data_IF_034771413646
#
_entry.id   IF_034771413646
#
_cell.length_a   1.000
_cell.length_b   1.000
_cell.length_c   1.000
_cell.angle_alpha   90.00
_cell.angle_beta   90.00
_cell.angle_gamma   90.00
#
_symmetry.space_group_name_H-M   'P 1'
#
loop_
_entity.id
_entity.type
_entity.pdbx_description
1 polymer ?
#
# COMPACT_ATOMS: atom_id res chain seq x y z
N UNK A 1 -50.02 -3.02 -70.42
CA UNK A 1 -49.56 -2.59 -69.69
C UNK A 1 -48.36 -1.80 -70.60
N UNK A 2 -48.30 -0.18 -70.82
CA UNK A 2 -47.63 0.53 -70.96
C UNK A 2 -45.61 0.02 -70.16
N UNK A 3 -44.65 -0.07 -70.97
CA UNK A 3 -43.01 -0.50 -70.67
C UNK A 3 -42.86 0.40 -69.78
N UNK A 4 -43.29 1.68 -69.82
CA UNK A 4 -43.07 2.59 -68.33
C UNK A 4 -43.64 1.94 -67.53
N UNK A 5 -44.71 1.57 -67.07
CA UNK A 5 -45.51 1.59 -66.14
C UNK A 5 -44.84 0.23 -64.91
N UNK A 6 -44.14 -0.71 -65.72
CA UNK A 6 -43.42 -1.40 -65.29
C UNK A 6 -41.97 -1.22 -64.51
N UNK A 7 -41.67 -0.56 -65.42
CA UNK A 7 -40.21 0.08 -65.07
C UNK A 7 -40.47 1.02 -63.67
N UNK A 8 -41.26 1.56 -63.76
CA UNK A 8 -42.01 3.38 -62.60
C UNK A 8 -42.21 1.62 -60.97
N UNK A 9 -43.17 0.71 -61.83
CA UNK A 9 -43.21 -0.44 -60.25
C UNK A 9 -41.74 -1.20 -59.71
N UNK A 10 -41.21 -1.56 -60.72
CA UNK A 10 -39.86 -2.30 -60.19
C UNK A 10 -38.85 -0.55 -59.28
N UNK A 11 -38.86 0.64 -60.00
CA UNK A 11 -37.90 1.03 -59.15
C UNK A 11 -38.59 1.70 -57.84
N UNK A 12 -39.70 1.69 -57.88
CA UNK A 12 -40.78 1.72 -56.69
C UNK A 12 -39.93 0.44 -55.90
N UNK A 13 -39.92 -0.92 -56.08
CA UNK A 13 -39.81 -1.39 -55.19
C UNK A 13 -38.16 -1.66 -54.67
N UNK A 14 -37.56 -1.58 -55.75
CA UNK A 14 -35.93 -1.42 -55.18
C UNK A 14 -35.87 -0.28 -53.78
N UNK A 15 -36.47 0.89 -54.61
CA UNK A 15 -36.18 2.07 -53.61
C UNK A 15 -36.61 1.67 -52.09
N UNK A 16 -38.12 0.74 -51.83
CA UNK A 16 -38.84 0.45 -50.55
C UNK A 16 -37.71 -0.27 -50.30
N UNK A 17 -36.84 -1.12 -50.86
CA UNK A 17 -36.30 -2.56 -50.67
C UNK A 17 -34.55 -1.78 -49.82
N UNK A 18 -34.47 -0.66 -50.33
CA UNK A 18 -33.08 0.23 -50.17
C UNK A 18 -33.37 0.72 -48.65
N UNK A 19 -34.41 1.52 -48.76
CA UNK A 19 -34.73 2.14 -47.09
C UNK A 19 -35.06 1.04 -46.22
N UNK A 20 -35.89 0.13 -46.18
CA UNK A 20 -35.98 -0.82 -45.24
C UNK A 20 -34.28 -1.51 -45.23
N UNK A 21 -33.60 -1.94 -46.10
CA UNK A 21 -32.45 -2.34 -46.15
C UNK A 21 -31.32 -1.02 -45.21
N UNK A 22 -31.53 -0.12 -45.29
CA UNK A 22 -30.32 0.95 -44.40
C UNK A 22 -31.14 1.41 -42.94
N UNK A 23 -32.64 1.12 -42.78
CA UNK A 23 -33.16 1.46 -41.36
C UNK A 23 -33.12 0.42 -40.69
N UNK A 24 -32.99 -1.05 -40.89
CA UNK A 24 -32.82 -2.24 -40.51
C UNK A 24 -31.34 -3.20 -39.72
N UNK A 25 -30.81 -3.45 -41.38
CA UNK A 25 -29.48 -3.86 -41.62
C UNK A 25 -28.11 -3.28 -41.70
N UNK A 26 -28.15 -1.58 -42.02
CA UNK A 26 -26.79 -0.73 -42.14
C UNK A 26 -26.86 -0.32 -41.00
N UNK A 27 -27.76 0.22 -40.29
CA UNK A 27 -26.97 0.94 -38.64
C UNK A 27 -27.33 -0.34 -37.87
N UNK A 28 -25.81 -0.86 -37.89
CA UNK A 28 -25.59 -1.48 -36.19
C UNK A 28 -25.52 -1.38 -35.14
N UNK A 29 -27.01 -1.89 -34.32
CA UNK A 29 -27.20 -0.83 -33.36
C UNK A 29 -26.55 -1.36 -31.69
N UNK A 30 -25.17 -1.09 -32.17
CA UNK A 30 -24.09 -1.65 -30.68
C UNK A 30 -25.09 -0.88 -29.36
N UNK A 31 -25.08 -2.29 -29.07
CA UNK A 31 -25.98 -2.41 -27.50
C UNK A 31 -25.33 -2.84 -26.37
N UNK A 32 -24.58 -2.08 -25.87
CA UNK A 32 -23.61 -2.32 -24.99
C UNK A 32 -24.86 -2.20 -23.11
N UNK A 33 -24.05 -3.00 -22.50
CA UNK A 33 -24.43 -3.17 -21.31
C UNK A 33 -24.14 -2.51 -20.38
N UNK A 34 -24.64 -1.72 -20.09
CA UNK A 34 -24.40 -0.15 -18.96
C UNK A 34 -24.82 -0.25 -17.78
N UNK A 35 -23.86 0.31 -16.26
CA UNK A 35 -24.20 0.08 -14.97
C UNK A 35 -24.19 1.23 -14.64
N UNK A 36 -24.64 2.25 -13.66
CA UNK A 36 -24.82 3.49 -12.67
C UNK A 36 -23.63 3.13 -11.92
N UNK A 37 -23.12 4.19 -12.09
CA UNK A 37 -21.63 4.29 -10.63
C UNK A 37 -22.63 4.48 -9.58
N UNK A 38 -22.05 4.10 -8.48
CA UNK A 38 -22.51 4.62 -7.34
C UNK A 38 -21.42 5.03 -6.59
N UNK A 39 -21.69 5.97 -5.24
CA UNK A 39 -20.83 6.62 -4.26
C UNK A 39 -20.49 5.94 -3.42
N UNK A 40 -19.50 5.75 -2.85
CA UNK A 40 -19.13 5.14 -1.63
C UNK A 40 -17.69 4.88 -1.67
N UNK A 41 -17.23 5.23 -0.18
CA UNK A 41 -15.92 4.96 0.10
C UNK A 41 -15.32 4.41 -0.49
N UNK A 42 -13.77 4.61 -0.69
CA UNK A 42 -12.85 3.54 -1.34
C UNK A 42 -11.44 4.37 -0.34
N UNK A 43 -10.94 3.06 0.55
CA UNK A 43 -10.07 3.29 1.26
C UNK A 43 -8.34 2.49 0.55
N UNK A 44 -7.84 3.44 0.10
CA UNK A 44 -6.47 2.64 -0.01
C UNK A 44 -5.43 2.59 0.93
N UNK A 45 -4.69 1.32 0.92
CA UNK A 45 -3.79 0.96 1.95
C UNK A 45 -2.55 0.93 1.30
N UNK A 46 -1.17 1.51 1.69
CA UNK A 46 -0.07 0.66 1.05
C UNK A 46 0.44 -0.20 2.71
N UNK A 47 1.29 -1.12 2.09
CA UNK A 47 1.87 -1.96 2.72
C UNK A 47 3.28 -1.93 2.86
N UNK A 48 4.35 -1.62 4.14
CA UNK A 48 5.31 -0.84 4.46
C UNK A 48 6.33 -2.23 5.47
N UNK A 49 7.51 -2.65 4.88
CA UNK A 49 8.14 -3.17 5.59
C UNK A 49 9.33 -2.16 6.56
N UNK A 50 9.38 -2.32 7.93
CA UNK A 50 10.02 -1.80 8.59
C UNK A 50 10.79 -2.42 9.53
N UNK A 51 11.61 -2.26 10.27
CA UNK A 51 12.69 -3.02 11.47
C UNK A 51 12.28 -2.27 12.79
N UNK A 52 12.14 -2.84 13.47
CA UNK A 52 12.06 -2.43 14.84
C UNK A 52 13.70 -2.69 15.75
N UNK A 53 13.32 -1.47 16.13
CA UNK A 53 15.08 -1.44 17.06
C UNK A 53 14.09 -0.79 19.05
N UNK A 54 15.24 -0.55 19.51
CA UNK A 54 14.83 -0.25 20.82
C UNK A 54 15.17 1.09 20.81
N UNK A 55 14.13 2.33 21.45
CA UNK A 55 13.70 3.54 21.50
C UNK A 55 15.82 4.02 21.80
N UNK A 56 16.07 3.43 22.94
CA UNK A 56 17.72 4.20 23.16
C UNK A 56 18.40 2.52 23.50
N UNK A 57 19.35 2.71 23.04
CA UNK A 57 20.50 2.14 23.30
C UNK A 57 21.83 2.59 24.31
N UNK A 58 22.10 2.12 25.41
CA UNK A 58 23.48 2.60 25.92
C UNK A 58 24.34 1.45 26.47
N UNK A 59 25.40 1.77 25.94
CA UNK A 59 27.15 0.66 25.89
C UNK A 59 27.05 1.44 27.57
N UNK A 60 27.47 0.69 28.50
CA UNK A 60 28.27 0.92 29.84
C UNK A 60 29.63 0.33 30.06
N UNK A 61 30.22 1.17 30.22
CA UNK A 61 31.58 1.09 30.73
C UNK A 61 31.77 1.71 32.06
N UNK A 62 32.94 0.94 32.55
CA UNK A 62 33.60 1.69 34.07
C UNK A 62 34.39 2.60 33.55
N UNK A 63 33.71 4.26 34.51
CA UNK A 63 34.79 5.29 34.38
C UNK A 63 36.42 5.36 35.12
N UNK A 64 36.56 4.44 35.28
CA UNK A 64 37.89 3.48 36.04
C UNK A 64 38.51 2.45 35.87
N UNK A 65 39.62 2.51 35.76
CA UNK A 65 40.14 0.92 35.93
C UNK A 65 39.98 0.25 36.84
N UNK A 66 40.19 -0.79 37.58
CA UNK A 66 40.32 -1.54 38.74
C UNK A 66 39.68 -2.83 38.64
N UNK A 67 39.84 -4.11 39.31
CA UNK A 67 39.00 -5.65 39.72
C UNK A 67 37.87 -5.39 39.83
N UNK A 68 37.07 -6.18 39.10
CA UNK A 68 35.42 -6.44 39.49
C UNK A 68 35.68 -7.59 40.88
N UNK A 69 34.71 -7.08 41.68
CA UNK A 69 34.53 -7.83 42.99
C UNK A 69 33.14 -8.48 42.83
N UNK A 70 31.79 -7.47 42.61
CA UNK A 70 30.88 -8.47 42.64
C UNK A 70 30.17 -8.04 41.33
N UNK A 71 29.06 -9.13 40.81
CA UNK A 71 27.96 -7.84 39.45
C UNK A 71 26.62 -8.34 40.21
N UNK A 72 25.95 -7.42 40.01
CA UNK A 72 24.41 -7.49 40.84
C UNK A 72 23.14 -7.59 39.68
N UNK A 73 23.54 -8.25 38.45
CA UNK A 73 22.84 -8.50 37.29
C UNK A 73 23.10 -9.47 36.41
N UNK A 74 22.01 -9.90 35.98
CA UNK A 74 22.14 -11.38 35.41
C UNK A 74 21.38 -11.08 33.62
N UNK A 75 21.75 -11.93 32.73
CA UNK A 75 21.35 -11.53 31.34
C UNK A 75 19.77 -12.03 31.32
N UNK A 76 19.25 -10.49 30.39
CA UNK A 76 17.67 -10.63 30.56
C UNK A 76 17.03 -10.19 31.32
N UNK A 77 17.92 -9.77 32.61
CA UNK A 77 17.10 -8.90 33.89
C UNK A 77 16.76 -7.47 34.16
N UNK A 78 15.49 -7.15 34.42
CA UNK A 78 15.09 -5.39 34.06
C UNK A 78 15.59 -5.26 35.12
N UNK A 79 16.36 -3.72 34.91
CA UNK A 79 16.95 -3.03 35.96
C UNK A 79 16.75 -1.36 35.91
N UNK A 80 16.71 -1.44 36.81
CA UNK A 80 15.92 0.38 37.20
C UNK A 80 17.32 1.46 37.21
N UNK A 81 16.67 2.54 36.75
CA UNK A 81 17.51 4.29 36.81
C UNK A 81 18.02 3.79 38.45
N UNK A 82 19.67 4.02 37.99
CA UNK A 82 20.06 4.01 39.65
C UNK A 82 20.72 2.48 40.23
N UNK A 83 20.06 1.45 39.80
CA UNK A 83 20.29 0.11 40.25
C UNK A 83 22.13 -0.22 40.47
N UNK A 84 22.45 -0.75 41.19
CA UNK A 84 23.89 -0.98 41.56
C UNK A 84 23.86 -1.96 40.29
N UNK A 85 25.07 -2.16 39.12
CA UNK A 85 24.98 -3.30 38.33
C UNK A 85 26.40 -4.31 39.23
N UNK A 86 27.40 -3.30 39.55
CA UNK A 86 28.67 -3.84 39.70
C UNK A 86 29.17 -3.37 40.59
N UNK A 87 30.21 -3.88 41.37
CA UNK A 87 31.46 -2.85 42.13
C UNK A 87 32.63 -3.65 41.74
N UNK A 88 33.39 -2.73 41.86
CA UNK A 88 34.79 -2.46 41.18
C UNK A 88 36.26 -1.95 42.18
N UNK A 89 36.56 -2.80 42.75
CA UNK A 89 38.07 -2.22 43.87
C UNK A 89 38.72 -1.16 43.26
N UNK A 90 38.54 -0.21 44.02
CA UNK A 90 39.67 1.30 43.61
C UNK A 90 40.61 1.49 44.33
N UNK A 91 41.36 0.64 44.11
CA UNK A 91 42.84 0.71 44.39
C UNK A 91 43.43 1.90 43.13
N UNK A 92 43.02 1.56 42.20
CA UNK A 92 43.04 2.85 41.27
C UNK A 92 42.03 4.03 41.37
N UNK A 93 41.70 4.85 41.98
CA UNK A 93 40.96 5.97 42.35
C UNK A 93 41.72 6.63 42.47
N UNK A 94 42.46 7.53 41.46
CA UNK A 94 42.60 8.75 41.89
C UNK A 94 41.91 9.96 42.56
N UNK A 95 41.92 10.01 43.99
CA UNK A 95 41.43 11.14 45.14
C UNK A 95 40.64 12.45 43.86
N UNK A 96 39.75 12.04 43.17
CA UNK A 96 38.53 13.23 42.40
C UNK A 96 37.80 13.83 43.45
N UNK A 97 38.28 13.93 45.04
CA UNK A 97 37.72 14.46 45.83
C UNK A 97 38.39 16.44 46.31
N UNK A 98 38.21 17.41 45.38
CA UNK A 98 38.25 18.64 45.43
C UNK A 98 36.94 19.16 45.75
#
# INVERSE_FOLDING_TARGET
>A
MNKWIKYFAITLLIALGATIFYNKVYIVKSTFATTKPTLGDLHVTIRGIGNVDAKNIYTITAQSGGKIENIYFDEGMWVKKGSLLLSIDPVELPMLLD
#
